data_IF_434019190443
#
_entry.id   IF_434019190443
#
_cell.length_a   1.000
_cell.length_b   1.000
_cell.length_c   1.000
_cell.angle_alpha   90.00
_cell.angle_beta   90.00
_cell.angle_gamma   90.00
#
_symmetry.space_group_name_H-M   'P 1'
#
loop_
_entity.id
_entity.type
_entity.pdbx_description
1 polymer ?
#
# COMPACT_ATOMS: atom_id res chain seq x y z
N UNK A 1 5.92 -17.67 -7.41
CA UNK A 1 6.46 -17.02 -5.87
C UNK A 1 5.33 -17.57 -4.91
N UNK A 2 5.48 -18.25 -3.73
CA UNK A 2 4.50 -17.73 -2.82
C UNK A 2 5.08 -17.04 -1.55
N UNK A 3 4.04 -16.04 -1.13
CA UNK A 3 4.87 -14.88 0.07
C UNK A 3 6.16 -15.30 1.12
N UNK A 4 6.39 -16.34 1.35
CA UNK A 4 7.17 -16.84 1.81
C UNK A 4 8.59 -16.69 1.28
N UNK A 5 8.50 -17.20 0.40
CA UNK A 5 9.83 -17.50 -1.01
C UNK A 5 10.10 -15.69 -0.84
N UNK A 6 9.25 -15.36 -1.60
CA UNK A 6 9.40 -13.48 -1.68
C UNK A 6 9.50 -12.58 -0.11
N UNK A 7 9.48 -13.39 1.17
CA UNK A 7 9.84 -12.79 2.25
C UNK A 7 11.41 -13.05 2.19
N UNK A 8 11.87 -14.46 2.15
CA UNK A 8 12.97 -14.67 2.40
C UNK A 8 14.00 -14.44 1.02
N UNK A 9 13.43 -13.68 0.37
CA UNK A 9 14.62 -12.89 -1.04
C UNK A 9 14.82 -11.88 -0.69
N UNK A 10 13.29 -10.96 0.26
CA UNK A 10 13.73 -9.66 0.66
C UNK A 10 14.74 -9.48 1.78
N UNK A 11 14.54 -10.09 2.66
CA UNK A 11 15.45 -10.79 4.30
C UNK A 11 16.83 -10.63 3.38
N UNK A 12 17.13 -11.57 2.35
CA UNK A 12 18.84 -11.97 1.95
C UNK A 12 19.08 -10.54 0.96
N UNK A 13 18.19 -9.63 0.84
CA UNK A 13 18.23 -8.48 -0.17
C UNK A 13 19.05 -7.61 0.94
N UNK A 14 17.96 -7.10 1.92
CA UNK A 14 18.31 -6.27 3.25
C UNK A 14 19.68 -6.68 3.75
N UNK A 15 19.70 -7.78 4.25
CA UNK A 15 21.10 -8.10 4.41
C UNK A 15 22.24 -8.47 3.54
N UNK A 16 21.84 -8.30 2.09
CA UNK A 16 23.18 -7.90 1.37
C UNK A 16 23.63 -6.39 1.28
N UNK A 17 22.54 -5.43 1.54
CA UNK A 17 22.48 -4.16 1.57
C UNK A 17 23.40 -3.57 2.28
N UNK A 18 22.90 -4.54 3.75
CA UNK A 18 23.83 -4.13 5.05
C UNK A 18 25.14 -4.40 4.98
N UNK A 19 25.79 -5.50 4.29
CA UNK A 19 26.94 -6.19 4.11
C UNK A 19 27.60 -5.23 3.53
N UNK A 20 27.07 -4.79 1.76
CA UNK A 20 27.98 -4.67 1.03
C UNK A 20 27.61 -3.26 0.58
N UNK A 21 27.09 -2.35 1.05
CA UNK A 21 26.32 -0.80 1.00
C UNK A 21 25.42 -1.25 0.21
N UNK A 22 24.05 -0.49 0.41
CA UNK A 22 22.91 -0.29 -0.39
C UNK A 22 22.60 -0.67 -1.68
N UNK A 23 23.44 0.06 -2.57
CA UNK A 23 23.07 -0.10 -4.48
C UNK A 23 23.82 -1.03 -4.82
N UNK A 24 25.37 -1.38 -3.68
CA UNK A 24 25.74 -2.82 -4.20
C UNK A 24 25.01 -4.41 -3.85
N UNK A 25 24.05 -4.08 -2.75
CA UNK A 25 23.73 -5.16 -2.31
C UNK A 25 22.11 -5.45 -2.75
N UNK A 26 21.81 -4.15 -3.55
CA UNK A 26 20.68 -4.57 -4.30
C UNK A 26 20.60 -5.10 -5.56
N UNK A 27 21.77 -4.31 -6.28
CA UNK A 27 22.25 -4.95 -7.59
C UNK A 27 22.31 -6.30 -7.68
N UNK A 28 23.60 -7.25 -6.30
CA UNK A 28 24.33 -8.22 -6.14
C UNK A 28 22.32 -9.16 -6.37
N UNK A 29 21.57 -8.52 -5.74
CA UNK A 29 20.19 -8.91 -5.38
C UNK A 29 19.64 -9.46 -6.66
N UNK A 30 19.18 -8.33 -7.32
CA UNK A 30 18.40 -8.31 -8.72
C UNK A 30 19.22 -9.31 -9.51
N UNK A 31 20.89 -9.79 -9.62
CA UNK A 31 21.21 -10.69 -10.25
C UNK A 31 21.16 -12.13 -9.54
N UNK A 32 21.80 -12.13 -8.64
CA UNK A 32 21.40 -13.77 -7.44
C UNK A 32 19.98 -14.41 -7.65
N UNK A 33 18.98 -13.49 -8.15
CA UNK A 33 17.18 -13.80 -7.44
C UNK A 33 16.54 -13.51 -9.16
N UNK A 34 17.14 -13.31 -10.18
CA UNK A 34 16.73 -12.98 -11.70
C UNK A 34 15.57 -11.90 -11.15
N UNK A 35 15.79 -10.97 -11.11
CA UNK A 35 14.53 -9.80 -10.31
C UNK A 35 15.33 -8.56 -11.04
N UNK A 36 13.83 -7.98 -12.03
CA UNK A 36 13.86 -6.85 -12.31
C UNK A 36 14.09 -5.71 -10.82
N UNK A 37 14.51 -4.54 -11.26
CA UNK A 37 15.25 -3.18 -9.99
C UNK A 37 13.20 -3.06 -9.52
N UNK A 38 12.55 -2.49 -10.18
CA UNK A 38 11.03 -1.94 -10.29
C UNK A 38 10.24 -3.44 -9.28
N UNK A 39 10.91 -5.04 -9.17
CA UNK A 39 10.28 -5.82 -8.56
C UNK A 39 10.37 -6.23 -7.69
N UNK A 40 12.15 -6.25 -7.51
CA UNK A 40 12.89 -6.08 -6.09
C UNK A 40 12.21 -5.13 -5.10
N UNK A 41 12.35 -3.25 -5.47
CA UNK A 41 11.96 -2.20 -4.74
C UNK A 41 10.30 -2.56 -4.59
N UNK A 42 9.71 -3.03 -4.81
CA UNK A 42 7.97 -3.11 -4.97
C UNK A 42 8.00 -4.38 -3.76
N UNK A 43 8.47 -5.34 -3.79
CA UNK A 43 9.07 -6.49 -2.45
C UNK A 43 9.50 -5.43 -1.28
N UNK A 44 10.32 -5.13 -1.22
CA UNK A 44 11.02 -4.60 -0.17
C UNK A 44 10.02 -3.51 0.69
N UNK A 45 9.67 -2.54 -0.62
CA UNK A 45 8.32 -1.59 0.52
C UNK A 45 7.26 -2.23 1.06
N UNK A 46 6.77 -3.33 0.39
CA UNK A 46 6.20 -4.33 0.76
C UNK A 46 5.98 -4.72 2.23
N UNK A 47 7.33 -5.34 2.28
CA UNK A 47 7.38 -5.70 3.66
C UNK A 47 8.37 -4.76 4.56
N UNK A 48 8.91 -3.64 4.06
CA UNK A 48 8.51 -2.75 4.79
C UNK A 48 8.03 -2.05 5.49
N UNK A 49 6.86 -1.63 4.71
CA UNK A 49 5.04 -1.51 5.66
C UNK A 49 4.61 -2.34 6.02
N UNK A 50 4.53 -3.60 6.04
CA UNK A 50 3.98 -4.93 6.27
C UNK A 50 4.38 -5.89 6.81
N UNK A 51 5.85 -6.33 7.27
CA UNK A 51 6.28 -7.32 6.80
C UNK A 51 5.84 -8.67 5.31
N UNK A 52 5.66 -9.70 6.35
CA UNK A 52 5.02 -10.89 5.41
C UNK A 52 3.15 -10.34 5.58
N UNK A 53 2.63 -9.56 6.19
CA UNK A 53 1.10 -8.94 5.79
C UNK A 53 1.51 -8.20 4.74
N UNK A 54 2.53 -7.29 4.27
CA UNK A 54 2.37 -6.36 3.30
C UNK A 54 2.88 -7.37 2.07
N UNK A 55 3.80 -8.25 2.01
CA UNK A 55 4.01 -9.11 0.55
C UNK A 55 2.99 -10.06 0.44
N UNK A 56 1.66 -10.41 1.54
CA UNK A 56 0.31 -10.74 1.14
C UNK A 56 -0.31 -10.31 0.74
N UNK A 57 -0.79 -8.70 1.40
CA UNK A 57 -1.44 -8.18 0.46
C UNK A 57 -1.42 -7.49 -1.08
N UNK A 58 -0.08 -7.85 -1.20
CA UNK A 58 0.73 -7.20 -2.34
C UNK A 58 0.29 -8.63 -3.91
N UNK A 59 0.63 -9.75 -3.23
CA UNK A 59 0.57 -10.99 -4.09
C UNK A 59 -0.62 -11.40 -3.91
N UNK A 60 -1.36 -11.79 -3.07
CA UNK A 60 -2.51 -12.47 -2.45
C UNK A 60 -3.38 -11.66 -3.29
N UNK A 61 -4.67 -12.39 -3.80
CA UNK A 61 -5.91 -12.41 -4.42
C UNK A 61 -7.07 -12.85 -4.00
N UNK A 62 -7.82 -12.12 -3.51
CA UNK A 62 -9.54 -13.08 -3.10
C UNK A 62 -10.36 -11.96 -2.83
N UNK A 63 -11.16 -12.50 -2.54
CA UNK A 63 -12.79 -11.90 -2.55
C UNK A 63 -13.10 -11.64 -0.71
N UNK A 64 -12.94 -10.02 -0.15
CA UNK A 64 -13.35 -10.43 1.32
C UNK A 64 -14.71 -10.69 1.57
N UNK A 65 -15.13 -11.04 2.46
CA UNK A 65 -16.45 -10.98 3.40
C UNK A 65 -17.54 -9.88 3.23
N UNK A 66 -18.92 -9.71 2.97
CA UNK A 66 -19.54 -8.88 2.45
C UNK A 66 -19.77 -8.26 3.32
N UNK A 67 -19.93 -8.42 4.82
CA UNK A 67 -19.50 -8.04 5.76
C UNK A 67 -18.58 -6.77 6.30
N UNK A 68 -17.25 -7.21 6.35
CA UNK A 68 -15.56 -6.83 6.39
C UNK A 68 -16.11 -5.76 5.14
N UNK A 69 -16.23 -5.73 4.09
CA UNK A 69 -16.36 -4.71 2.96
C UNK A 69 -17.21 -3.44 3.26
N UNK A 70 -18.38 -3.83 3.93
CA UNK A 70 -19.40 -3.15 4.14
C UNK A 70 -18.95 -2.18 5.26
N UNK A 71 -18.32 -2.83 6.14
CA UNK A 71 -17.39 -1.93 7.40
C UNK A 71 -16.72 -0.96 6.78
N UNK A 72 -15.76 -2.08 5.86
CA UNK A 72 -14.74 -0.88 5.42
C UNK A 72 -15.36 0.27 4.96
N UNK A 73 -16.06 0.06 3.76
CA UNK A 73 -16.86 1.35 2.96
C UNK A 73 -17.19 2.43 3.94
N UNK A 74 -18.05 1.84 5.06
CA UNK A 74 -18.70 2.87 6.08
C UNK A 74 -17.53 3.78 6.54
N UNK A 75 -16.55 2.80 7.27
CA UNK A 75 -15.49 3.45 7.75
C UNK A 75 -14.92 4.39 6.41
N UNK A 76 -14.94 4.37 5.30
CA UNK A 76 -14.09 5.37 4.46
C UNK A 76 -15.04 6.30 3.97
N UNK A 77 -16.21 5.88 4.30
CA UNK A 77 -17.06 7.14 3.70
C UNK A 77 -17.31 8.53 5.25
N UNK A 78 -17.14 7.73 6.34
CA UNK A 78 -17.68 8.38 7.42
C UNK A 78 -15.80 9.03 7.54
N UNK A 79 -15.03 9.09 7.68
CA UNK A 79 -13.63 9.41 7.19
C UNK A 79 -13.77 10.73 6.24
N UNK A 80 -14.43 10.26 5.13
CA UNK A 80 -13.97 11.59 4.16
C UNK A 80 -15.26 12.20 4.27
N UNK A 81 -15.99 12.34 5.05
CA UNK A 81 -17.36 13.59 5.39
C UNK A 81 -16.84 14.04 6.58
N UNK A 82 -16.05 13.52 7.64
CA UNK A 82 -15.35 14.37 8.50
C UNK A 82 -14.21 14.90 8.39
N UNK A 83 -13.07 14.26 7.54
CA UNK A 83 -12.34 14.95 7.58
C UNK A 83 -11.70 16.20 5.96
N UNK A 84 -12.65 15.83 5.14
CA UNK A 84 -12.47 16.58 4.02
C UNK A 84 -13.99 16.66 3.25
N UNK A 85 -15.12 17.53 4.02
CA UNK A 85 -16.32 17.31 3.56
C UNK A 85 -16.16 18.08 1.97
N UNK A 86 -15.33 19.28 1.58
CA UNK A 86 -15.68 19.73 0.76
C UNK A 86 -15.18 18.59 -0.21
N UNK A 87 -14.45 17.81 -0.31
CA UNK A 87 -13.68 17.02 -1.78
C UNK A 87 -14.92 16.20 -1.77
N UNK A 88 -15.08 15.80 -2.93
CA UNK A 88 -15.81 14.64 -4.08
C UNK A 88 -14.67 13.66 -3.78
N UNK A 89 -15.51 12.46 -3.60
CA UNK A 89 -14.84 11.07 -3.97
C UNK A 89 -15.62 10.09 -4.25
N UNK A 90 -14.76 8.94 -4.66
CA UNK A 90 -15.37 7.51 -5.33
C UNK A 90 -14.73 6.41 -4.57
N UNK A 91 -15.41 5.56 -4.43
CA UNK A 91 -14.65 4.30 -3.95
C UNK A 91 -14.71 3.31 -5.03
N UNK A 92 -13.98 2.55 -5.48
CA UNK A 92 -13.82 1.23 -6.60
C UNK A 92 -13.22 0.07 -5.78
N UNK A 93 -14.30 -1.14 -5.34
CA UNK A 93 -14.05 -2.20 -5.19
C UNK A 93 -13.20 -3.49 -6.45
N UNK A 94 -12.14 -4.14 -5.86
CA UNK A 94 -12.01 -5.16 -6.65
C UNK A 94 -11.24 -6.34 -5.97
N UNK A 95 -11.77 -7.31 -5.77
CA UNK A 95 -11.11 -8.59 -4.70
C UNK A 95 -10.94 -7.98 -3.43
N UNK A 96 -9.63 -7.98 -3.09
CA UNK A 96 -8.99 -7.39 -1.98
C UNK A 96 -8.60 -6.05 -2.13
N UNK A 97 -9.15 -5.18 -3.00
CA UNK A 97 -8.38 -4.04 -3.10
C UNK A 97 -9.39 -2.93 -3.25
N UNK A 98 -9.58 -1.71 -2.20
CA UNK A 98 -10.53 -0.57 -2.95
C UNK A 98 -9.64 0.67 -3.30
N UNK A 99 -9.88 1.16 -4.14
CA UNK A 99 -9.22 1.80 -4.57
C UNK A 99 -10.22 3.22 -3.84
N UNK A 100 -9.19 4.57 -3.93
CA UNK A 100 -10.04 5.83 -3.45
C UNK A 100 -9.71 7.00 -4.63
N UNK A 101 -10.42 7.55 -5.29
CA UNK A 101 -10.31 8.64 -6.00
C UNK A 101 -11.04 10.04 -5.82
N UNK A 102 -10.30 10.80 -6.01
CA UNK A 102 -10.54 12.12 -5.33
C UNK A 102 -11.32 13.23 -6.59
N UNK A 103 -11.78 14.34 -6.59
CA UNK A 103 -11.98 15.37 -7.50
C UNK A 103 -12.24 16.65 -6.23
N UNK A 104 -11.94 17.79 -7.09
CA UNK A 104 -11.61 19.16 -6.06
C UNK A 104 -13.23 19.27 -6.84
N UNK A 105 -13.55 20.75 -6.01
CA UNK A 105 -14.66 21.90 -6.68
C UNK A 105 -14.27 22.34 -7.51
N UNK A 106 -14.95 22.12 -9.06
CA UNK A 106 -14.33 23.01 -10.48
C UNK A 106 -13.26 22.07 -11.47
N UNK A 107 -13.00 21.03 -10.40
CA UNK A 107 -12.14 20.29 -11.91
C UNK A 107 -13.51 19.42 -12.52
N UNK A 108 -12.81 18.93 -13.59
CA UNK A 108 -14.03 17.91 -14.07
C UNK A 108 -13.68 16.13 -13.86
N UNK A 109 -12.75 15.95 -13.72
CA UNK A 109 -11.79 14.26 -13.72
C UNK A 109 -12.10 14.11 -12.41
N UNK A 110 -11.87 12.81 -11.93
CA UNK A 110 -11.50 12.30 -10.19
C UNK A 110 -9.90 11.67 -10.98
N UNK A 111 -9.03 11.67 -9.68
CA UNK A 111 -7.78 11.13 -9.86
C UNK A 111 -7.97 10.38 -8.79
N UNK A 112 -6.61 9.01 -8.44
CA UNK A 112 -6.69 8.37 -7.87
C UNK A 112 -5.98 8.62 -6.52
N UNK A 113 -6.30 8.90 -5.44
CA UNK A 113 -5.73 8.86 -4.48
C UNK A 113 -4.59 8.47 -3.70
N UNK A 114 -5.98 6.86 -3.48
CA UNK A 114 -5.02 5.69 -2.65
C UNK A 114 -5.38 4.57 -3.17
N UNK A 115 -4.73 3.49 -3.06
CA UNK A 115 -5.82 2.44 -2.50
C UNK A 115 -5.52 1.70 -1.42
N UNK A 116 -6.43 0.71 -0.68
CA UNK A 116 -6.17 0.48 0.12
C UNK A 116 -5.92 -1.29 0.09
N UNK A 117 -5.47 -2.22 0.79
CA UNK A 117 -5.06 -3.26 0.48
C UNK A 117 -5.95 -4.10 1.77
N UNK A 118 -6.47 -5.87 1.72
CA UNK A 118 -6.93 -6.25 2.90
C UNK A 118 -6.32 -7.15 2.97
N UNK A 119 -5.74 -7.77 4.07
CA UNK A 119 -5.14 -9.43 4.29
C UNK A 119 -6.00 -9.86 4.85
N UNK A 120 -6.32 -11.08 5.18
CA UNK A 120 -6.94 -12.24 5.96
C UNK A 120 -5.86 -13.15 7.22
N UNK A 121 -5.26 -13.03 6.57
CA UNK A 121 -4.28 -13.47 7.72
C UNK A 121 -3.86 -13.13 8.73
N UNK A 122 -4.04 -11.70 8.80
CA UNK A 122 -3.97 -10.38 10.26
C UNK A 122 -4.87 -10.12 10.30
N UNK A 123 -5.73 -9.50 9.13
CA UNK A 123 -6.89 -8.18 9.67
C UNK A 123 -6.87 -7.31 8.96
N UNK A 124 -5.26 -7.04 8.44
CA UNK A 124 -4.65 -5.55 8.57
C UNK A 124 -5.09 -4.85 7.25
N UNK A 125 -5.40 -3.50 7.40
CA UNK A 125 -5.50 -2.88 5.92
C UNK A 125 -4.22 -1.86 5.52
N UNK A 126 -3.59 -2.30 3.98
CA UNK A 126 -2.19 -1.69 4.12
C UNK A 126 -2.57 -0.33 2.78
N UNK A 127 -2.09 0.37 2.50
CA UNK A 127 -2.29 1.55 2.15
C UNK A 127 -1.18 1.47 1.06
N UNK A 128 -1.55 2.02 0.10
CA UNK A 128 -0.95 2.37 -1.56
C UNK A 128 -0.93 3.39 -2.25
N UNK A 129 -0.04 4.12 -2.65
CA UNK A 129 -0.37 5.34 -3.71
C UNK A 129 0.22 4.89 -4.98
N UNK A 130 -0.13 5.86 -5.74
CA UNK A 130 0.12 5.89 -7.05
C UNK A 130 1.45 6.62 -7.61
N UNK A 131 2.42 5.96 -8.05
CA UNK A 131 3.53 6.73 -8.57
C UNK A 131 3.24 7.18 -9.79
N UNK A 132 4.04 8.30 -10.13
CA UNK A 132 3.97 9.09 -11.81
C UNK A 132 4.12 8.16 -13.10
N UNK A 133 5.00 6.91 -12.76
CA UNK A 133 4.68 6.03 -13.80
C UNK A 133 3.71 5.12 -13.89
N UNK A 134 2.27 5.38 -13.05
CA UNK A 134 0.70 4.96 -12.99
C UNK A 134 0.78 3.51 -11.81
N UNK A 135 1.79 3.05 -11.19
CA UNK A 135 1.93 1.94 -10.27
C UNK A 135 1.56 2.09 -8.76
N UNK A 136 0.56 0.96 -8.58
CA UNK A 136 0.54 0.95 -6.84
C UNK A 136 1.95 0.30 -5.91
N UNK A 137 2.51 1.72 -5.68
CA UNK A 137 3.55 1.23 -4.17
C UNK A 137 3.18 1.00 -3.41
N UNK A 138 3.63 0.42 -2.40
CA UNK A 138 3.11 0.04 -0.98
C UNK A 138 3.43 1.50 -0.19
N UNK A 139 2.53 2.22 1.26
CA UNK A 139 3.08 3.40 1.17
C UNK A 139 3.77 2.86 3.07
N UNK A 140 5.14 3.15 2.81
CA UNK A 140 5.93 3.15 3.52
C UNK A 140 6.12 4.01 5.02
N UNK A 141 5.56 3.70 6.18
CA UNK A 141 5.02 4.95 7.52
C UNK A 141 6.37 5.08 8.01
N UNK A 142 6.71 5.82 8.56
CA UNK A 142 7.76 5.97 10.07
C UNK A 142 7.11 6.37 11.18
N UNK A 143 5.41 6.20 11.06
CA UNK A 143 4.82 6.24 12.35
C UNK A 143 4.40 4.79 12.04
N UNK A 144 5.28 4.28 13.14
CA UNK A 144 5.29 3.35 14.19
C UNK A 144 3.74 2.85 14.61
N UNK A 145 2.95 2.07 14.68
CA UNK A 145 2.09 1.02 15.17
C UNK A 145 0.72 1.41 14.54
N UNK A 146 0.36 1.70 13.22
CA UNK A 146 -0.91 1.65 12.92
C UNK A 146 -1.33 0.11 13.31
N UNK A 147 -0.90 -0.62 13.17
CA UNK A 147 -1.59 -1.83 13.67
C UNK A 147 -2.35 -2.57 12.42
N UNK A 148 -2.42 -1.99 11.55
CA UNK A 148 -3.27 -2.26 10.53
C UNK A 148 -4.83 -1.93 10.21
N UNK A 149 -4.96 -1.28 11.25
CA UNK A 149 -6.49 -0.70 11.36
C UNK A 149 -6.85 0.19 10.13
N UNK A 150 -7.59 -0.25 9.59
CA UNK A 150 -8.25 1.15 8.50
C UNK A 150 -8.28 2.26 9.30
N UNK A 151 -9.48 2.61 9.61
CA UNK A 151 -9.30 3.96 10.44
C UNK A 151 -7.98 4.91 10.16
N UNK A 152 -6.98 4.09 11.05
CA UNK A 152 -5.68 4.62 11.32
C UNK A 152 -4.92 4.80 10.17
N UNK A 153 -5.11 3.87 9.18
CA UNK A 153 -4.55 3.27 7.70
C UNK A 153 -5.12 5.16 6.77
N UNK A 154 -5.96 5.44 6.85
CA UNK A 154 -7.00 6.32 6.16
C UNK A 154 -6.32 7.88 7.07
N UNK A 155 -6.49 7.89 8.31
CA UNK A 155 -5.82 8.69 9.22
C UNK A 155 -4.26 9.66 8.74
N UNK A 156 -3.35 8.52 8.02
CA UNK A 156 -2.17 8.62 7.43
C UNK A 156 -2.31 8.84 5.97
N UNK A 157 -3.50 9.18 5.35
CA UNK A 157 -3.91 9.98 4.55
C UNK A 157 -4.08 11.56 4.36
N UNK A 158 -4.20 11.97 5.48
CA UNK A 158 -4.53 13.45 6.30
C UNK A 158 -3.39 13.92 6.69
N UNK A 159 -2.16 12.91 7.39
CA UNK A 159 -1.14 13.27 8.36
C UNK A 159 -0.44 13.43 7.35
N UNK A 160 0.14 12.84 5.54
CA UNK A 160 0.63 13.33 4.42
C UNK A 160 -0.10 13.64 3.37
N UNK A 161 -0.95 14.59 3.46
CA UNK A 161 -1.70 15.15 2.55
C UNK A 161 -0.88 15.58 1.28
N UNK A 162 0.00 16.32 1.93
CA UNK A 162 1.07 16.86 0.76
C UNK A 162 1.77 15.86 -0.25
N UNK A 163 1.93 14.69 0.75
CA UNK A 163 2.80 13.58 -0.14
C UNK A 163 1.31 12.70 -1.02
N UNK A 164 0.70 12.78 -0.33
CA UNK A 164 -0.81 12.39 -1.42
C UNK A 164 -1.18 13.19 -2.45
N UNK A 165 -0.92 14.44 -2.44
CA UNK A 165 -1.25 15.29 -3.46
C UNK A 165 -0.75 16.17 -4.80
N UNK A 166 1.12 15.56 -4.13
CA UNK A 166 1.66 16.56 -4.99
C UNK A 166 3.49 15.83 -5.70
N UNK A 167 3.32 13.99 -5.03
CA UNK A 167 4.07 13.64 -5.78
C UNK A 167 3.78 12.45 -7.00
#
# INVERSE_FOLDING_TARGET
>A
MNPKEIESIVKATIEAMDIYGGDRGFVESMRRFNLGEEKLELWISAYEAGGISGIRALTETFTPEKEKMAEALKQIHDFFRTTWPALSYRVVRRRNRITIAVKNKGQSNFYDLCQLRYTPFDGKWHLYWKRFNGRWCPYVSEINNIDGILWKTLYLLKLDEFGCFFG
#
